data_IF_147135671372
#
_entry.id   IF_147135671372
#
_cell.length_a   1.000
_cell.length_b   1.000
_cell.length_c   1.000
_cell.angle_alpha   90.00
_cell.angle_beta   90.00
_cell.angle_gamma   90.00
#
_symmetry.space_group_name_H-M   'P 1'
#
loop_
_entity.id
_entity.type
_entity.pdbx_description
1 polymer ?
#
# COMPACT_ATOMS: atom_id res chain seq x y z
N UNK A 1 22.91 -2.73 -5.53
CA UNK A 1 21.69 -2.05 -6.43
C UNK A 1 20.73 -1.03 -5.43
N UNK A 2 19.90 -1.53 -4.72
CA UNK A 2 19.13 -0.70 -4.08
C UNK A 2 19.64 0.66 -3.55
N UNK A 3 20.69 0.39 -2.41
CA UNK A 3 21.47 1.60 -1.34
C UNK A 3 22.43 2.53 -2.55
N UNK A 4 22.90 1.84 -3.53
CA UNK A 4 23.53 3.28 -4.56
C UNK A 4 22.40 3.69 -5.27
N UNK A 5 20.98 3.16 -5.79
CA UNK A 5 20.19 3.91 -6.28
C UNK A 5 19.32 5.00 -5.33
N UNK A 6 19.22 4.21 -3.91
CA UNK A 6 18.87 4.96 -3.13
C UNK A 6 19.20 6.68 -2.72
N UNK A 7 20.93 6.62 -2.72
CA UNK A 7 21.65 7.38 -2.69
C UNK A 7 21.80 8.17 -3.58
N UNK A 8 21.48 8.17 -5.21
CA UNK A 8 21.38 9.03 -6.03
C UNK A 8 20.35 9.61 -6.16
N UNK A 9 18.69 8.51 -5.51
CA UNK A 9 17.72 9.38 -5.85
C UNK A 9 17.79 10.47 -4.22
N UNK A 10 18.17 10.18 -3.13
CA UNK A 10 18.02 11.25 -2.39
C UNK A 10 19.08 12.54 -2.75
N UNK A 11 20.28 12.06 -3.45
CA UNK A 11 21.14 13.18 -4.14
C UNK A 11 20.01 14.16 -5.29
N UNK A 12 19.66 13.85 -5.81
CA UNK A 12 18.65 14.26 -6.81
C UNK A 12 17.89 15.46 -6.73
N UNK A 13 16.80 14.27 -5.36
CA UNK A 13 15.90 15.33 -5.03
C UNK A 13 15.51 16.08 -3.81
N UNK A 14 16.92 15.76 -3.10
CA UNK A 14 17.03 16.83 -1.82
C UNK A 14 16.82 18.45 -1.79
N UNK A 15 17.40 18.88 -2.81
CA UNK A 15 17.11 20.23 -3.11
C UNK A 15 15.53 20.95 -3.32
N UNK A 16 14.83 19.92 -4.14
CA UNK A 16 13.02 20.16 -4.57
C UNK A 16 12.13 19.33 -3.31
N UNK A 17 12.47 19.00 -2.75
CA UNK A 17 11.55 18.22 -2.13
C UNK A 17 12.17 17.96 -0.48
N UNK A 18 12.62 18.53 0.46
CA UNK A 18 13.36 18.00 1.30
C UNK A 18 12.63 17.69 2.47
N UNK A 19 11.46 17.62 2.45
CA UNK A 19 10.91 17.36 3.61
C UNK A 19 10.20 15.54 3.29
N UNK A 20 10.02 15.64 2.27
CA UNK A 20 9.32 14.19 1.69
C UNK A 20 10.84 13.23 1.74
N UNK A 21 12.08 13.79 1.22
CA UNK A 21 13.58 13.00 1.13
C UNK A 21 13.58 12.43 2.75
N UNK A 22 13.65 13.49 3.56
CA UNK A 22 14.12 13.32 5.05
C UNK A 22 13.05 12.12 5.17
N UNK A 23 11.77 11.94 5.28
CA UNK A 23 10.50 11.44 5.78
C UNK A 23 10.79 9.85 4.46
N UNK A 24 11.69 10.28 3.86
CA UNK A 24 11.69 8.66 2.82
C UNK A 24 12.69 7.78 3.67
N UNK A 25 14.25 8.62 3.81
CA UNK A 25 15.06 7.99 4.41
C UNK A 25 14.81 7.39 5.74
N UNK A 26 13.77 8.01 6.49
CA UNK A 26 13.75 7.98 7.64
C UNK A 26 12.90 6.45 7.79
N UNK A 27 11.80 6.59 7.58
CA UNK A 27 10.78 5.33 7.12
C UNK A 27 11.48 4.24 6.40
N UNK A 28 11.64 4.51 4.97
CA UNK A 28 11.68 3.59 4.20
C UNK A 28 13.06 2.94 3.92
N UNK A 29 14.20 3.51 4.03
CA UNK A 29 15.67 3.44 4.00
C UNK A 29 16.37 2.75 5.65
N UNK A 30 16.13 3.53 6.50
CA UNK A 30 15.91 2.62 8.13
C UNK A 30 15.36 2.30 8.57
N UNK A 31 14.40 2.05 8.58
CA UNK A 31 13.02 1.57 9.34
C UNK A 31 12.55 0.65 8.47
N UNK A 32 12.27 0.41 7.06
CA UNK A 32 11.17 -0.51 6.74
C UNK A 32 12.19 -0.44 5.37
N UNK A 33 13.22 -0.84 5.67
CA UNK A 33 14.72 -1.29 4.33
C UNK A 33 14.64 -2.54 3.43
N UNK A 34 13.13 -3.10 3.81
CA UNK A 34 12.66 -3.96 2.81
C UNK A 34 11.99 -4.03 1.72
N UNK A 35 12.10 -2.55 1.80
CA UNK A 35 10.98 -2.19 0.25
C UNK A 35 12.00 -2.04 -1.02
N UNK A 36 12.31 -3.40 -1.63
CA UNK A 36 13.19 -3.10 -2.75
C UNK A 36 12.57 -4.96 -3.17
N UNK A 37 13.28 -4.57 -4.66
CA UNK A 37 11.97 -5.98 -5.22
C UNK A 37 12.96 -7.24 -4.79
N UNK A 38 14.37 -7.24 -4.61
CA UNK A 38 15.47 -8.03 -4.04
C UNK A 38 14.96 -9.02 -2.83
N UNK A 39 14.31 -8.33 -1.98
CA UNK A 39 13.64 -8.84 -0.37
C UNK A 39 12.59 -9.83 -0.89
N UNK A 40 11.74 -9.92 -1.70
CA UNK A 40 11.07 -10.18 -1.99
C UNK A 40 11.64 -11.34 -3.25
N UNK A 41 11.46 -12.23 -3.85
CA UNK A 41 12.25 -13.10 -4.99
C UNK A 41 10.41 -13.32 -5.21
N UNK A 42 10.06 -13.56 -6.59
CA UNK A 42 8.64 -13.73 -7.00
C UNK A 42 7.40 -13.33 -6.41
N UNK A 43 7.74 -11.75 -5.50
CA UNK A 43 6.73 -10.78 -4.89
C UNK A 43 6.60 -10.43 -6.38
N UNK A 44 5.25 -9.83 -6.87
CA UNK A 44 4.75 -8.34 -7.99
C UNK A 44 5.08 -7.27 -7.05
N UNK A 45 6.18 -6.23 -7.12
CA UNK A 45 6.57 -4.84 -7.07
C UNK A 45 5.10 -4.09 -7.52
N UNK A 46 4.33 -4.24 -7.44
CA UNK A 46 2.57 -3.93 -7.50
C UNK A 46 1.39 -3.18 -6.75
N UNK A 47 1.30 -2.48 -6.64
CA UNK A 47 -0.22 -1.85 -5.78
C UNK A 47 -1.53 -2.34 -6.24
N UNK A 48 -1.35 -2.84 -7.75
CA UNK A 48 -2.28 -3.44 -8.53
C UNK A 48 -3.79 -3.95 -7.39
N UNK A 49 -3.44 -5.24 -6.59
CA UNK A 49 -4.63 -5.78 -5.09
C UNK A 49 -4.65 -4.40 -4.05
N UNK A 50 -3.84 -3.63 -3.82
CA UNK A 50 -4.41 -2.28 -2.94
C UNK A 50 -5.46 -1.78 -3.71
N UNK A 51 -5.16 -1.24 -5.09
CA UNK A 51 -5.73 -0.04 -5.77
C UNK A 51 -6.91 -0.50 -6.33
N UNK A 52 -7.40 -2.31 -6.47
CA UNK A 52 -8.73 -2.77 -6.97
C UNK A 52 -9.51 -2.98 -5.28
N UNK A 53 -8.74 -3.10 -4.59
CA UNK A 53 -9.70 -3.20 -3.40
C UNK A 53 -9.68 -1.62 -2.85
N UNK A 54 -9.16 -0.73 -2.92
CA UNK A 54 -9.70 0.68 -2.63
C UNK A 54 -10.33 0.91 -3.51
N UNK A 55 -11.04 0.61 -4.77
CA UNK A 55 -11.39 0.95 -6.05
C UNK A 55 -13.35 0.19 -5.30
N UNK A 56 -12.69 -1.24 -4.94
CA UNK A 56 -14.15 -1.83 -4.56
C UNK A 56 -14.63 -0.91 -2.73
N UNK A 57 -13.82 -0.77 -2.00
CA UNK A 57 -14.23 0.42 -0.84
C UNK A 57 -15.37 1.18 -2.05
N UNK A 58 -15.21 2.15 -2.12
CA UNK A 58 -15.39 3.17 -2.80
C UNK A 58 -16.49 3.57 -3.82
N UNK A 59 -16.74 2.02 -4.34
CA UNK A 59 -17.87 1.93 -5.74
C UNK A 59 -19.03 1.21 -4.75
N UNK A 60 -18.73 0.30 -4.08
CA UNK A 60 -19.31 -0.43 -3.42
C UNK A 60 -20.27 -0.22 -1.93
N UNK A 61 -19.54 -0.04 -0.86
CA UNK A 61 -19.61 0.36 0.69
C UNK A 61 -19.71 1.85 0.86
N UNK A 62 -18.58 2.90 0.27
CA UNK A 62 -18.29 3.92 0.82
C UNK A 62 -19.60 5.57 -0.16
N UNK A 63 -19.44 5.10 -1.28
CA UNK A 63 -20.08 5.82 -2.56
C UNK A 63 -18.97 6.99 -2.47
N UNK A 64 -17.97 6.82 -2.26
CA UNK A 64 -16.94 8.12 -1.79
C UNK A 64 -16.66 8.78 -0.68
N UNK A 65 -18.12 8.66 0.36
CA UNK A 65 -18.31 9.54 1.15
C UNK A 65 -17.39 9.09 2.17
N UNK A 66 -16.47 10.42 3.39
CA UNK A 66 -16.27 10.38 4.88
C UNK A 66 -17.15 9.26 5.74
N UNK A 67 -16.33 8.19 5.82
CA UNK A 67 -17.21 7.47 6.95
C UNK A 67 -16.94 8.08 8.47
N UNK A 68 -17.35 8.06 9.84
CA UNK A 68 -16.98 8.10 10.81
C UNK A 68 -16.18 6.55 11.10
N UNK A 69 -15.06 6.79 12.16
CA UNK A 69 -14.32 5.49 12.02
C UNK A 69 -14.62 4.04 12.42
N UNK A 70 -15.67 4.40 13.62
CA UNK A 70 -16.86 3.06 14.00
C UNK A 70 -17.32 2.79 12.94
N UNK A 71 -17.99 3.28 11.92
CA UNK A 71 -18.96 2.60 10.43
C UNK A 71 -17.58 2.46 9.88
N UNK A 72 -16.34 3.02 9.41
CA UNK A 72 -16.03 2.39 8.53
C UNK A 72 -14.75 0.97 8.99
N UNK A 73 -14.76 0.87 10.47
CA UNK A 73 -14.56 -0.76 11.12
C UNK A 73 -15.10 -1.64 10.33
N UNK A 74 -16.58 -1.63 10.71
CA UNK A 74 -17.59 -2.86 10.23
C UNK A 74 -17.57 -2.59 8.85
N UNK A 75 -17.58 -1.51 8.30
CA UNK A 75 -17.80 -1.88 6.51
C UNK A 75 -16.43 -2.74 6.21
N UNK A 76 -15.14 -2.47 6.73
CA UNK A 76 -13.96 -3.02 6.06
C UNK A 76 -13.83 -4.59 6.52
N UNK A 77 -14.47 -5.12 8.11
CA UNK A 77 -14.88 -6.53 8.50
C UNK A 77 -15.65 -7.36 7.10
N UNK A 78 -16.84 -6.68 6.73
CA UNK A 78 -17.76 -7.02 6.14
C UNK A 78 -17.04 -7.46 4.90
N UNK A 79 -16.68 -6.15 3.89
CA UNK A 79 -15.52 -6.37 2.72
C UNK A 79 -14.64 -7.64 2.56
N UNK A 80 -14.23 -7.69 4.20
CA UNK A 80 -13.08 -8.87 4.06
C UNK A 80 -13.54 -10.36 4.41
N UNK A 81 -14.78 -10.08 5.26
CA UNK A 81 -15.60 -11.39 5.26
C UNK A 81 -16.62 -11.60 3.68
N UNK A 82 -16.67 -10.94 3.29
CA UNK A 82 -17.78 -11.46 1.64
C UNK A 82 -17.02 -12.08 0.43
N UNK A 83 -15.53 -11.54 1.16
CA UNK A 83 -14.65 -11.84 -0.42
C UNK A 83 -13.82 -13.52 0.35
N UNK A 84 -13.84 -13.35 1.42
CA UNK A 84 -13.37 -14.97 2.07
C UNK A 84 -14.49 -16.13 1.26
N UNK A 85 -15.81 -15.81 1.99
CA UNK A 85 -16.93 -16.69 1.34
C UNK A 85 -17.01 -16.56 0.17
N UNK A 86 -16.56 -15.57 -0.24
CA UNK A 86 -16.70 -15.86 -1.94
C UNK A 86 -15.98 -16.52 -3.06
N UNK A 87 -14.66 -16.41 -2.14
CA UNK A 87 -13.07 -17.08 -2.54
C UNK A 87 -13.23 -18.85 -2.07
N UNK A 88 -13.89 -19.05 -0.76
CA UNK A 88 -14.53 -20.52 -0.60
C UNK A 88 -15.02 -20.85 -1.74
N UNK A 89 -15.99 -20.19 -2.22
CA UNK A 89 -17.24 -20.39 -2.89
C UNK A 89 -16.75 -21.24 -4.69
N UNK A 90 -15.57 -20.14 -5.15
CA UNK A 90 -15.11 -20.56 -6.32
C UNK A 90 -13.72 -21.76 -6.12
N UNK A 91 -13.83 -22.16 -5.25
CA UNK A 91 -13.01 -23.19 -5.01
C UNK A 91 -13.59 -24.52 -5.10
N UNK A 92 -14.84 -24.37 -5.04
CA UNK A 92 -15.80 -25.96 -5.28
C UNK A 92 -16.29 -26.06 -6.62
#
# INVERSE_FOLDING_TARGET
MFFKASNLFIKKWMKKQPIFINYFQDEWLTTLHGWYEGVGHFTPSTNNALESTNNVMKKERTLRERLPLSRFKVLACEIVEKWSKSYERGLK
#
